data_IF_801532767165
#
_entry.id   IF_801532767165
#
_cell.length_a   1.000
_cell.length_b   1.000
_cell.length_c   1.000
_cell.angle_alpha   90.00
_cell.angle_beta   90.00
_cell.angle_gamma   90.00
#
_symmetry.space_group_name_H-M   'P 1'
#
loop_
_entity.id
_entity.type
_entity.pdbx_description
1 polymer ?
#
# COMPACT_ATOMS: atom_id res chain seq x y z
N UNK A 1 6.02 -11.18 -8.98
CA UNK A 1 4.73 -10.31 -9.55
C UNK A 1 3.74 -11.39 -9.06
N UNK A 2 3.35 -12.76 -9.47
CA UNK A 2 2.35 -13.23 -9.54
C UNK A 2 1.81 -13.91 -8.00
N UNK A 3 2.79 -13.90 -7.64
CA UNK A 3 2.51 -14.28 -5.45
C UNK A 3 2.17 -13.49 -4.85
N UNK A 4 2.36 -12.01 -5.61
CA UNK A 4 2.22 -10.48 -5.03
C UNK A 4 0.97 -10.28 -5.26
N UNK A 5 0.62 -10.39 -6.35
CA UNK A 5 -0.79 -10.52 -6.84
C UNK A 5 -2.20 -11.31 -6.77
N UNK A 6 -2.01 -12.45 -6.23
CA UNK A 6 -2.48 -13.36 -5.07
C UNK A 6 -2.91 -12.72 -3.96
N UNK A 7 -2.06 -11.99 -3.24
CA UNK A 7 -2.46 -11.39 -2.03
C UNK A 7 -3.64 -10.50 -1.87
N UNK A 8 -3.99 -9.71 -3.40
CA UNK A 8 -5.11 -9.35 -2.96
C UNK A 8 -6.82 -9.81 -3.38
N UNK A 9 -6.67 -10.90 -3.55
CA UNK A 9 -7.54 -11.89 -3.80
C UNK A 9 -8.25 -12.74 -2.24
N UNK A 10 -7.64 -12.84 -1.60
CA UNK A 10 -8.18 -13.24 0.02
C UNK A 10 -9.31 -12.32 0.40
N UNK A 11 -9.46 -10.87 0.23
CA UNK A 11 -9.68 -9.90 1.01
C UNK A 11 -11.33 -9.96 0.16
N UNK A 12 -11.49 -9.61 -0.41
CA UNK A 12 -12.54 -9.92 -1.42
C UNK A 12 -13.23 -10.99 -1.56
N UNK A 13 -12.81 -12.02 -1.55
CA UNK A 13 -12.84 -13.84 -1.62
C UNK A 13 -13.76 -13.79 -0.19
N UNK A 14 -13.24 -13.25 0.87
CA UNK A 14 -13.45 -13.69 2.67
C UNK A 14 -14.74 -12.97 2.52
N UNK A 15 -15.18 -11.61 1.96
CA UNK A 15 -16.79 -10.58 2.72
C UNK A 15 -17.59 -10.89 1.74
N UNK A 16 -17.19 -11.78 0.64
CA UNK A 16 -18.29 -12.19 -0.53
C UNK A 16 -18.83 -14.10 0.28
N UNK A 17 -17.75 -14.53 0.62
CA UNK A 17 -17.97 -15.48 1.70
C UNK A 17 -18.83 -15.67 2.50
N UNK A 18 -18.83 -14.48 3.74
CA UNK A 18 -18.96 -14.19 4.44
C UNK A 18 -20.20 -13.53 4.55
N UNK A 19 -20.78 -13.19 2.95
CA UNK A 19 -21.63 -12.15 2.78
C UNK A 19 -21.73 -10.60 3.36
N UNK A 20 -20.93 -10.41 4.59
CA UNK A 20 -20.33 -9.24 5.53
C UNK A 20 -19.30 -8.39 5.15
N UNK A 21 -19.31 -7.59 5.21
CA UNK A 21 -17.94 -6.33 5.28
C UNK A 21 -17.71 -6.23 6.54
N UNK A 22 -18.54 -7.10 7.31
CA UNK A 22 -17.74 -6.75 9.76
C UNK A 22 -16.83 -7.46 8.98
N UNK A 23 -15.73 -6.49 10.20
CA UNK A 23 -14.48 -6.50 11.04
C UNK A 23 -13.03 -6.24 9.56
N UNK A 24 -13.42 -5.55 8.81
CA UNK A 24 -13.09 -5.17 7.61
C UNK A 24 -13.08 -3.34 8.05
N UNK A 25 -11.93 -2.63 7.99
CA UNK A 25 -11.89 -1.35 7.70
C UNK A 25 -12.30 -0.97 6.86
N UNK A 26 -13.14 0.14 6.48
CA UNK A 26 -13.39 0.42 5.38
C UNK A 26 -11.93 1.75 4.82
N UNK A 27 -11.48 2.75 6.10
CA UNK A 27 -10.80 2.88 5.93
C UNK A 27 -9.27 3.06 5.48
N UNK A 28 -9.03 1.40 5.38
CA UNK A 28 -8.23 0.61 4.91
C UNK A 28 -8.11 0.02 3.82
N UNK A 29 -9.20 -0.15 3.25
CA UNK A 29 -9.53 -0.48 1.27
C UNK A 29 -9.73 1.20 0.86
N UNK A 30 -9.89 2.37 1.21
CA UNK A 30 -10.16 3.56 0.54
C UNK A 30 -8.32 3.89 0.73
N UNK A 31 -7.85 4.04 1.74
CA UNK A 31 -6.51 4.42 1.49
C UNK A 31 -5.54 3.26 0.34
N UNK A 32 -5.69 2.24 0.40
CA UNK A 32 -4.98 1.27 -0.51
C UNK A 32 -5.41 1.37 -1.97
N UNK A 33 -6.64 1.71 -2.38
CA UNK A 33 -7.24 1.90 -3.77
C UNK A 33 -6.37 3.25 -4.03
N UNK A 34 -6.46 4.54 -3.34
CA UNK A 34 -5.44 5.54 -3.54
C UNK A 34 -4.49 5.60 -3.77
N UNK A 35 -3.72 4.95 -2.78
CA UNK A 35 -2.46 4.31 -3.25
C UNK A 35 -1.73 3.59 -4.43
N UNK A 36 -2.83 2.63 -4.91
CA UNK A 36 -2.68 1.88 -5.53
C UNK A 36 -3.24 2.66 -7.04
N UNK A 37 -4.02 3.56 -7.02
CA UNK A 37 -3.92 4.08 -7.95
C UNK A 37 -2.87 5.49 -8.16
N UNK A 38 -2.29 6.13 -7.39
CA UNK A 38 -1.17 6.67 -7.51
C UNK A 38 0.07 6.06 -8.21
N UNK A 39 0.25 4.72 -7.90
CA UNK A 39 1.37 3.53 -8.36
C UNK A 39 0.82 3.12 -9.71
N UNK A 40 -0.11 3.25 -9.66
CA UNK A 40 -0.64 2.72 -11.76
C UNK A 40 -0.29 4.33 -12.27
N UNK A 41 -0.73 5.30 -12.43
CA UNK A 41 -0.57 6.15 -12.42
C UNK A 41 1.19 6.50 -12.69
N UNK A 42 2.38 6.34 -11.44
CA UNK A 42 3.17 6.18 -12.27
C UNK A 42 3.83 5.44 -13.21
N UNK A 43 3.29 4.17 -12.70
CA UNK A 43 4.68 2.67 -13.87
C UNK A 43 3.86 3.08 -15.26
N UNK A 44 2.74 3.79 -15.56
CA UNK A 44 2.13 3.97 -16.77
C UNK A 44 2.84 4.56 -17.27
N UNK A 45 2.61 6.17 -16.49
CA UNK A 45 3.87 8.06 -17.13
C UNK A 45 5.40 6.60 -17.22
N UNK A 46 5.95 6.43 -16.63
CA UNK A 46 7.01 6.50 -16.61
C UNK A 46 7.50 5.34 -18.01
N UNK A 47 6.46 4.05 -18.47
CA UNK A 47 6.33 3.61 -19.06
C UNK A 47 5.77 3.87 -20.59
N UNK A 48 5.18 4.23 -20.75
CA UNK A 48 4.30 5.10 -21.87
C UNK A 48 4.64 7.20 -22.24
N UNK A 49 5.23 7.28 -21.83
CA UNK A 49 5.57 8.91 -21.67
C UNK A 49 6.85 9.45 -22.21
N UNK A 50 6.59 9.53 -23.56
CA UNK A 50 8.57 10.23 -23.82
C UNK A 50 8.25 11.20 -23.43
N UNK A 51 8.03 11.66 -22.58
CA UNK A 51 8.55 13.21 -21.84
C UNK A 51 9.28 12.69 -20.84
N UNK A 52 8.50 11.90 -19.93
CA UNK A 52 9.03 11.52 -18.22
C UNK A 52 10.10 10.72 -18.86
N UNK A 53 10.41 9.81 -19.70
CA UNK A 53 11.34 9.14 -19.94
C UNK A 53 12.68 9.95 -20.25
N UNK A 54 12.32 11.23 -21.20
CA UNK A 54 13.33 11.87 -21.33
C UNK A 54 13.86 12.63 -20.50
N UNK A 55 13.48 12.99 -19.62
CA UNK A 55 13.93 13.78 -18.46
C UNK A 55 14.19 12.89 -17.40
N UNK A 56 13.98 11.84 -17.49
CA UNK A 56 14.31 10.40 -16.51
C UNK A 56 16.43 10.12 -16.95
N UNK A 57 15.90 10.06 -18.30
CA UNK A 57 17.33 10.02 -18.73
C UNK A 57 18.34 11.17 -19.12
N UNK A 58 17.95 12.01 -18.67
CA UNK A 58 18.82 13.75 -18.86
C UNK A 58 19.34 13.55 -17.53
N UNK A 59 18.42 13.18 -16.17
CA UNK A 59 18.18 13.09 -14.90
C UNK A 59 19.74 12.15 -14.53
N UNK A 60 19.59 10.60 -15.36
CA UNK A 60 20.36 9.59 -14.56
C UNK A 60 20.83 9.09 -16.11
N UNK A 61 22.28 9.77 -16.81
CA UNK A 61 23.13 9.66 -17.65
C UNK A 61 23.64 8.29 -17.60
N UNK A 62 24.07 7.39 -16.44
CA UNK A 62 24.38 6.32 -16.15
C UNK A 62 23.92 5.07 -16.48
N UNK A 63 22.12 5.51 -16.02
CA UNK A 63 20.92 4.45 -16.42
C UNK A 63 19.75 4.74 -17.23
N UNK A 64 20.11 5.43 -18.28
CA UNK A 64 19.13 6.57 -18.90
C UNK A 64 17.89 5.67 -19.40
N UNK A 65 17.51 4.33 -19.44
CA UNK A 65 16.28 3.75 -19.00
C UNK A 65 15.40 3.31 -18.18
N UNK A 66 14.45 4.07 -18.11
CA UNK A 66 13.69 3.89 -16.81
C UNK A 66 13.33 2.17 -15.88
N UNK A 67 13.92 1.44 -15.05
CA UNK A 67 13.76 -0.08 -14.34
C UNK A 67 12.26 -0.51 -14.66
N UNK A 68 11.07 0.67 -14.70
CA UNK A 68 10.05 0.31 -14.51
C UNK A 68 9.15 -0.56 -16.02
N UNK A 69 9.19 -1.93 -15.35
CA UNK A 69 8.35 -2.97 -16.45
C UNK A 69 7.19 -3.15 -16.78
N UNK A 70 6.62 -3.72 -17.38
CA UNK A 70 5.17 -4.18 -17.66
C UNK A 70 4.66 -4.64 -17.01
N UNK A 71 5.56 -5.79 -16.43
CA UNK A 71 5.10 -6.56 -15.26
C UNK A 71 4.57 -5.74 -13.49
N UNK A 72 5.47 -4.14 -13.69
CA UNK A 72 4.93 -3.38 -12.84
C UNK A 72 3.77 -2.93 -12.73
N UNK A 73 3.46 -2.32 -14.24
CA UNK A 73 2.09 -1.69 -14.30
C UNK A 73 0.46 -2.72 -14.24
N UNK A 74 1.01 -4.17 -14.78
CA UNK A 74 0.00 -4.90 -14.71
C UNK A 74 -0.24 -5.21 -13.04
N UNK A 75 0.76 -5.55 -12.30
CA UNK A 75 0.51 -5.49 -10.72
C UNK A 75 -0.31 -4.10 -10.11
N UNK A 76 0.12 -2.84 -10.66
CA UNK A 76 -0.12 -2.01 -10.41
C UNK A 76 -1.73 -2.01 -10.14
N UNK A 77 -2.23 -2.04 -11.58
CA UNK A 77 -3.25 -2.20 -12.15
C UNK A 77 -4.60 -3.39 -11.38
N UNK A 78 -3.34 -4.04 -11.20
CA UNK A 78 -4.50 -5.30 -10.58
C UNK A 78 -4.97 -4.99 -9.50
N UNK A 79 -3.80 -4.62 -8.56
CA UNK A 79 -3.98 -3.79 -7.28
C UNK A 79 -5.19 -2.95 -6.83
N UNK A 80 -4.98 -2.06 -7.58
CA UNK A 80 -5.79 -0.89 -7.93
C UNK A 80 -7.91 -1.40 -8.36
N UNK A 81 -7.70 -2.56 -9.21
CA UNK A 81 -8.97 -2.85 -9.72
C UNK A 81 -9.32 -3.75 -8.34
N UNK A 82 -8.48 -4.59 -7.46
CA UNK A 82 -8.80 -5.41 -6.36
C UNK A 82 -9.47 -4.96 -5.43
N UNK A 83 -8.64 -3.45 -4.99
CA UNK A 83 -8.97 -2.40 -4.26
C UNK A 83 -10.53 -1.66 -4.46
N UNK A 84 -10.59 -1.74 -5.44
CA UNK A 84 -12.14 -0.96 -6.06
C UNK A 84 -13.02 -1.92 -5.77
N UNK A 85 -13.31 -2.87 -6.33
CA UNK A 85 -14.21 -4.70 -6.28
C UNK A 85 -14.26 -4.35 -4.50
N UNK A 86 -13.00 -4.59 -3.78
CA UNK A 86 -13.05 -4.60 -2.53
C UNK A 86 -13.86 -3.02 -1.54
N UNK A 87 -13.61 -2.32 -2.38
CA UNK A 87 -14.55 -0.54 -1.46
C UNK A 87 -16.06 -0.88 -2.09
N UNK A 88 -16.11 -0.94 -3.25
CA UNK A 88 -17.87 -1.01 -3.91
C UNK A 88 -18.42 -2.36 -2.92
N UNK A 89 -17.80 -3.05 -2.69
CA UNK A 89 -18.30 -4.33 -1.60
C UNK A 89 -18.95 -3.64 -0.03
N UNK A 90 -18.49 -2.50 0.37
CA UNK A 90 -19.05 -1.53 0.92
C UNK A 90 -20.32 -0.61 1.21
N UNK A 91 -20.59 -0.63 -0.22
CA UNK A 91 -22.29 -0.28 -0.50
C UNK A 91 -22.72 -1.56 -0.79
N UNK A 92 -23.84 -1.18 0.35
CA UNK A 92 -24.71 -2.54 0.45
C UNK A 92 -25.84 -2.43 -1.00
N UNK A 93 -26.05 -1.04 -1.20
CA UNK A 93 -26.64 -0.78 -2.88
C UNK A 93 -26.33 -1.57 -3.89
N UNK A 94 -24.85 -1.55 -3.98
CA UNK A 94 -24.41 -2.22 -4.85
C UNK A 94 -24.12 -3.84 -4.72
N UNK A 95 -23.49 -3.95 -3.52
CA UNK A 95 -23.17 -5.53 -3.01
C UNK A 95 -23.89 -6.32 -3.00
N UNK A 96 -25.15 -5.96 -2.36
CA UNK A 96 -25.94 -6.57 -1.85
C UNK A 96 -24.93 -7.37 -0.30
N UNK A 97 -24.65 -6.88 -0.07
CA UNK A 97 -23.51 -7.38 1.45
C UNK A 97 -24.20 -6.54 2.36
N UNK A 98 -24.18 -7.25 3.56
CA UNK A 98 -24.46 -6.55 5.23
C UNK A 98 -23.47 -5.60 5.46
N UNK A 99 -23.67 -4.29 5.62
CA UNK A 99 -22.41 -3.58 5.84
C UNK A 99 -22.63 -2.97 7.17
N UNK A 100 -22.25 -2.87 8.57
CA UNK A 100 -22.66 -2.78 9.34
C UNK A 100 -23.15 -0.55 9.74
N UNK A 101 -24.22 -0.58 10.34
CA UNK A 101 -24.55 0.70 10.03
C UNK A 101 -23.46 1.37 10.84
N UNK A 102 -22.42 2.57 9.79
CA UNK A 102 -21.71 3.82 10.52
C UNK A 102 -20.07 3.50 9.68
N UNK A 103 -19.55 2.55 9.39
CA UNK A 103 -18.29 2.47 8.61
C UNK A 103 -18.46 3.37 7.87
N UNK A 104 -18.15 4.79 7.89
CA UNK A 104 -17.35 6.25 7.13
C UNK A 104 -15.93 6.26 7.18
N UNK A 105 -15.24 7.05 5.93
CA UNK A 105 -13.70 6.86 6.48
C UNK A 105 -13.58 8.57 7.50
N UNK A 106 -12.94 7.71 8.13
CA UNK A 106 -12.11 8.78 9.28
C UNK A 106 -11.92 9.80 9.32
N UNK A 107 -11.79 10.97 9.98
CA UNK A 107 -11.60 12.51 9.73
C UNK A 107 -9.97 12.28 9.41
N UNK A 108 -9.06 11.45 10.18
CA UNK A 108 -7.79 11.44 9.93
C UNK A 108 -7.12 10.64 8.70
N UNK A 109 -8.33 9.79 7.99
CA UNK A 109 -7.72 9.09 6.71
C UNK A 109 -8.54 10.00 5.85
N UNK A 110 -9.27 10.94 5.68
CA UNK A 110 -9.32 12.58 5.13
C UNK A 110 -8.69 13.17 4.70
N UNK A 111 -8.09 13.87 6.15
CA UNK A 111 -7.01 14.60 6.27
C UNK A 111 -5.60 13.90 5.54
N UNK A 112 -5.06 12.73 6.29
CA UNK A 112 -3.79 12.18 5.05
C UNK A 112 -4.34 12.33 3.94
N UNK A 113 -5.53 11.64 3.21
CA UNK A 113 -5.64 11.63 1.87
C UNK A 113 -5.81 12.76 0.97
N UNK A 114 -6.42 14.05 1.87
CA UNK A 114 -6.30 15.39 1.32
C UNK A 114 -4.73 16.22 1.41
N UNK A 115 -3.90 15.71 1.99
CA UNK A 115 -2.53 15.93 2.23
C UNK A 115 -2.03 15.55 0.35
N UNK A 116 -2.10 14.31 0.73
CA UNK A 116 -1.04 13.45 -0.51
C UNK A 116 -2.07 13.71 -1.88
N UNK A 117 -3.24 14.41 -1.77
CA UNK A 117 -3.56 14.70 -2.95
C UNK A 117 -3.09 16.53 -3.46
N UNK A 118 -3.28 17.14 -2.10
CA UNK A 118 -2.60 18.44 -2.16
C UNK A 118 -1.20 18.58 -3.04
N UNK A 119 -0.07 17.42 -2.30
CA UNK A 119 1.37 17.56 -2.76
C UNK A 119 1.61 17.45 -4.24
N UNK A 120 0.78 16.46 -5.39
CA UNK A 120 1.34 16.28 -6.51
C UNK A 120 0.63 17.55 -7.26
N UNK A 121 -0.43 18.31 -6.39
CA UNK A 121 -1.09 19.72 -6.76
C UNK A 121 -0.44 21.18 -6.78
N UNK A 122 0.59 20.40 -5.87
CA UNK A 122 1.69 21.85 -5.89
C UNK A 122 2.79 21.62 -6.33
N UNK A 123 3.15 20.46 -6.29
CA UNK A 123 4.23 20.14 -7.41
C UNK A 123 4.03 20.81 -9.31
N UNK A 124 2.68 20.29 -9.25
CA UNK A 124 2.07 21.07 -11.01
C UNK A 124 1.97 22.75 -10.47
N UNK A 125 1.43 23.05 -9.44
CA UNK A 125 1.90 24.73 -9.29
C UNK A 125 3.51 24.90 -10.03
N UNK A 126 4.27 24.79 -9.11
CA UNK A 126 5.63 24.91 -8.73
C UNK A 126 6.24 24.55 -10.55
N UNK A 127 5.91 23.38 -10.90
CA UNK A 127 6.47 23.26 -11.89
C UNK A 127 5.83 24.24 -13.09
N UNK A 128 5.06 24.76 -13.19
CA UNK A 128 4.17 25.72 -14.19
C UNK A 128 4.46 27.08 -13.66
N UNK A 129 5.22 27.24 -12.54
CA UNK A 129 5.29 28.97 -12.45
C UNK A 129 6.79 28.86 -12.23
N UNK A 130 7.62 27.62 -12.40
CA UNK A 130 9.06 28.01 -12.24
C UNK A 130 10.03 27.56 -13.28
N UNK A 131 9.04 26.54 -14.45
CA UNK A 131 10.65 25.86 -15.27
C UNK A 131 9.95 27.20 -16.64
N UNK A 132 10.76 27.63 -17.73
CA UNK A 132 10.74 28.51 -17.87
C UNK A 132 9.96 27.82 -19.66
N UNK A 133 10.51 26.71 -19.60
CA UNK A 133 10.06 25.69 -20.74
C UNK A 133 9.04 25.00 -20.34
N UNK A 134 7.54 25.00 -19.26
CA UNK A 134 6.48 25.06 -19.58
C UNK A 134 6.61 23.32 -18.96
N UNK A 135 8.13 23.00 -18.30
CA UNK A 135 7.88 21.75 -17.18
C UNK A 135 8.47 20.85 -18.44
N UNK A 136 8.93 21.01 -19.41
CA UNK A 136 9.55 20.25 -19.95
C UNK A 136 11.42 20.18 -20.11
N UNK A 137 11.78 21.58 -19.87
CA UNK A 137 13.64 21.21 -19.10
C UNK A 137 13.60 20.26 -17.87
N UNK A 138 14.47 18.89 -18.29
CA UNK A 138 15.14 18.25 -16.90
C UNK A 138 15.69 18.88 -16.23
N UNK A 139 16.54 19.85 -16.06
CA UNK A 139 17.50 20.51 -15.04
C UNK A 139 16.56 21.50 -14.10
N UNK A 140 15.16 21.54 -14.16
CA UNK A 140 14.57 22.06 -13.40
C UNK A 140 13.48 21.38 -12.71
N UNK A 141 12.47 21.96 -12.15
CA UNK A 141 11.26 21.31 -11.60
C UNK A 141 10.84 21.04 -13.26
N UNK A 142 10.28 19.51 -12.66
CA UNK A 142 9.67 18.81 -14.11
C UNK A 142 8.75 17.99 -14.20
N UNK A 143 8.31 17.32 -14.92
CA UNK A 143 6.63 17.00 -14.85
C UNK A 143 7.40 15.80 -14.34
N UNK A 144 8.21 15.13 -14.18
CA UNK A 144 8.84 13.92 -13.41
C UNK A 144 8.46 13.89 -12.15
N UNK A 145 9.07 15.14 -10.80
CA UNK A 145 8.67 15.18 -10.31
C UNK A 145 7.62 15.13 -9.58
N UNK A 146 6.48 15.44 -10.14
CA UNK A 146 5.41 15.21 -9.59
C UNK A 146 4.53 13.57 -9.95
N UNK A 147 5.27 13.37 -10.53
CA UNK A 147 5.25 11.59 -10.85
C UNK A 147 5.80 11.05 -10.02
N UNK A 148 7.19 11.66 -9.81
CA UNK A 148 7.93 10.73 -8.23
C UNK A 148 6.95 11.12 -6.64
N UNK A 149 6.20 12.51 -7.25
CA UNK A 149 5.70 13.07 -5.71
C UNK A 149 4.12 11.49 -5.23
N UNK A 150 3.72 11.32 -6.84
CA UNK A 150 2.52 9.84 -6.46
C UNK A 150 3.42 8.89 -6.11
N UNK A 151 4.42 8.44 -6.43
CA UNK A 151 5.32 7.31 -5.97
C UNK A 151 5.16 7.28 -4.50
N UNK A 152 5.67 8.38 -3.54
CA UNK A 152 6.14 8.73 -2.22
C UNK A 152 4.46 8.81 -2.12
N UNK A 153 3.50 9.52 -2.37
CA UNK A 153 2.05 8.94 -1.51
C UNK A 153 1.76 7.56 -1.80
N UNK A 154 2.28 6.75 -2.28
CA UNK A 154 2.20 5.26 -2.21
C UNK A 154 3.07 4.96 -1.26
N UNK A 155 4.10 5.33 -1.42
CA UNK A 155 5.15 5.26 0.39
C UNK A 155 4.29 5.44 1.98
N UNK A 156 3.64 7.11 1.95
CA UNK A 156 2.92 7.47 2.81
C UNK A 156 1.83 6.80 3.26
N UNK A 157 1.37 6.31 2.45
CA UNK A 157 -0.03 4.89 2.52
C UNK A 157 0.01 3.76 3.04
N UNK A 158 1.47 3.27 2.54
CA UNK A 158 1.92 2.02 3.11
C UNK A 158 2.38 2.06 4.86
N UNK A 159 2.90 3.63 5.06
CA UNK A 159 3.39 3.63 6.66
C UNK A 159 2.11 3.88 7.23
N UNK A 160 1.21 4.72 6.86
CA UNK A 160 -0.21 4.92 7.26
C UNK A 160 -0.95 3.72 7.57
N UNK A 161 -0.72 2.67 6.86
CA UNK A 161 -1.08 1.53 6.82
C UNK A 161 -0.56 0.42 8.22
N UNK A 162 0.51 0.47 7.64
CA UNK A 162 1.18 -0.29 8.90
C UNK A 162 1.53 -0.08 9.93
N UNK A 163 1.62 1.38 10.62
CA UNK A 163 2.12 1.96 11.95
C UNK A 163 1.43 1.80 12.64
N UNK A 164 -0.24 2.23 12.59
CA UNK A 164 -1.36 2.05 13.63
C UNK A 164 -1.65 0.54 14.08
N UNK A 165 -1.34 -0.06 12.95
CA UNK A 165 -1.84 -1.48 12.91
C UNK A 165 -0.65 -2.06 13.44
N UNK A 166 0.62 -2.18 13.81
CA UNK A 166 1.64 -2.55 14.97
C UNK A 166 1.61 -2.17 16.17
N UNK A 167 1.08 -0.62 16.04
CA UNK A 167 0.82 -0.41 17.43
C UNK A 167 -0.40 -0.89 18.32
N UNK A 168 -1.23 -0.88 17.24
CA UNK A 168 -2.30 -1.94 17.70
C UNK A 168 -1.99 -3.23 18.24
N UNK A 169 -1.27 -3.89 17.26
CA UNK A 169 -1.55 -5.42 17.83
C UNK A 169 -0.18 -5.52 18.75
N UNK A 170 0.35 -4.59 19.66
CA UNK A 170 1.51 -4.33 20.31
C UNK A 170 0.36 -4.04 21.40
N UNK A 171 -0.49 -3.00 21.63
CA UNK A 171 -1.44 -3.04 22.68
C UNK A 171 -2.48 -3.66 23.03
N UNK A 172 -2.91 -4.38 22.03
CA UNK A 172 -3.92 -5.49 22.16
C UNK A 172 -3.52 -6.99 22.96
N UNK A 173 -1.59 -7.07 22.26
CA UNK A 173 -1.11 -8.24 22.80
C UNK A 173 -1.40 -9.28 22.08
N UNK A 174 -2.35 -8.98 20.83
CA UNK A 174 -2.96 -9.95 20.43
C UNK A 174 -3.02 -9.88 18.55
N UNK A 175 -2.92 -11.09 17.62
CA UNK A 175 -3.74 -10.43 16.52
C UNK A 175 -4.97 -11.58 15.71
N UNK A 176 -5.53 -11.88 16.71
CA UNK A 176 -6.32 -12.83 16.42
C UNK A 176 -7.56 -12.11 15.52
N UNK A 177 -8.32 -12.42 14.43
CA UNK A 177 -8.91 -11.58 13.53
C UNK A 177 -7.81 -10.99 12.32
N UNK A 178 -6.66 -11.66 12.21
CA UNK A 178 -5.90 -10.43 11.22
C UNK A 178 -5.39 -12.00 10.46
N UNK A 179 -5.92 -12.00 9.00
CA UNK A 179 -5.27 -12.79 8.12
C UNK A 179 -3.59 -12.57 7.89
N UNK A 180 -2.80 -13.17 8.63
CA UNK A 180 -1.53 -13.43 8.33
C UNK A 180 -0.83 -14.30 7.28
N UNK A 181 -1.77 -14.87 6.27
CA UNK A 181 -1.91 -15.25 4.63
C UNK A 181 -1.27 -13.81 4.13
N UNK A 182 -2.21 -12.99 4.07
CA UNK A 182 -1.89 -11.43 3.04
C UNK A 182 -0.37 -10.76 3.44
N UNK A 183 -0.10 -11.06 4.58
CA UNK A 183 1.06 -10.68 5.10
C UNK A 183 2.44 -11.67 4.41
N UNK A 184 2.19 -12.92 4.69
CA UNK A 184 3.21 -13.74 4.20
C UNK A 184 3.39 -14.18 2.78
N UNK A 185 2.06 -13.94 2.28
CA UNK A 185 2.32 -13.46 0.85
C UNK A 185 2.58 -11.96 -0.07
N UNK A 186 2.89 -10.88 0.92
CA UNK A 186 3.69 -9.71 1.19
C UNK A 186 4.56 -10.04 1.11
N UNK A 187 5.32 -10.38 2.23
CA UNK A 187 7.01 -10.36 2.48
C UNK A 187 7.61 -11.58 1.30
N UNK A 188 6.73 -12.31 0.88
CA UNK A 188 7.05 -13.47 -0.30
C UNK A 188 7.52 -12.75 -1.35
N UNK A 189 6.40 -11.98 -1.84
CA UNK A 189 6.29 -11.08 -3.26
C UNK A 189 7.37 -9.89 -2.96
N UNK A 190 7.76 -9.58 -2.02
CA UNK A 190 8.80 -8.78 -1.77
C UNK A 190 10.47 -9.26 -2.01
N UNK A 191 10.25 -10.40 -1.23
CA UNK A 191 11.62 -11.20 -0.88
C UNK A 191 12.00 -11.57 -2.72
N UNK A 192 10.90 -11.91 -3.13
CA UNK A 192 11.06 -12.44 -4.57
C UNK A 192 11.48 -11.17 -5.75
N UNK A 193 10.65 -10.42 -5.45
CA UNK A 193 11.00 -8.94 -6.23
C UNK A 193 12.38 -8.66 -5.91
N UNK A 194 12.64 -8.67 -4.96
CA UNK A 194 14.64 -7.94 -4.50
C UNK A 194 15.04 -9.07 -5.65
N UNK A 195 14.84 -10.56 -5.19
CA UNK A 195 15.97 -11.42 -5.71
C UNK A 195 16.07 -11.15 -7.21
N UNK A 196 14.75 -10.98 -7.79
CA UNK A 196 14.58 -10.31 -9.24
C UNK A 196 15.75 -9.59 -9.67
N UNK A 197 15.49 -8.87 -8.89
CA UNK A 197 16.42 -7.04 -9.55
C UNK A 197 17.63 -7.57 -9.01
N UNK A 198 18.37 -8.41 -7.67
CA UNK A 198 19.36 -8.97 -7.32
C UNK A 198 19.94 -9.09 -8.89
N UNK A 199 19.44 -10.14 -9.28
CA UNK A 199 19.68 -11.55 -10.42
C UNK A 199 20.08 -10.48 -11.94
N UNK A 200 18.79 -10.01 -12.08
CA UNK A 200 19.21 -8.81 -13.63
C UNK A 200 20.02 -8.13 -13.21
N UNK A 201 20.47 -7.57 -12.62
CA UNK A 201 21.54 -6.87 -11.93
C UNK A 201 22.89 -7.62 -12.02
N UNK A 202 22.77 -8.77 -11.44
CA UNK A 202 24.30 -9.67 -11.74
C UNK A 202 24.17 -10.17 -13.07
N UNK A 203 23.51 -10.21 -13.77
CA UNK A 203 23.44 -11.15 -15.01
C UNK A 203 23.86 -9.99 -15.95
N UNK A 204 23.68 -8.56 -15.70
CA UNK A 204 24.19 -7.47 -16.57
C UNK A 204 25.27 -6.77 -16.40
N UNK A 205 25.81 -6.96 -15.28
CA UNK A 205 26.94 -6.86 -14.36
C UNK A 205 26.87 -5.21 -14.40
N UNK A 206 25.73 -5.06 -14.22
CA UNK A 206 25.12 -3.39 -13.95
C UNK A 206 24.88 -3.53 -12.66
N UNK A 207 25.47 -2.67 -11.91
CA UNK A 207 24.79 -2.47 -10.43
C UNK A 207 23.95 -1.04 -10.29
N UNK A 208 23.89 -0.77 -11.07
CA UNK A 208 23.15 0.96 -11.75
C UNK A 208 21.63 0.58 -11.52
N UNK A 209 21.05 -0.70 -12.03
CA UNK A 209 19.87 -1.10 -12.08
C UNK A 209 18.95 -1.28 -10.48
N UNK A 210 20.02 -1.64 -9.47
CA UNK A 210 19.70 -1.45 -8.47
C UNK A 210 19.22 0.51 -7.58
N UNK A 211 20.50 1.44 -8.25
CA UNK A 211 20.27 2.71 -7.57
C UNK A 211 18.87 3.30 -8.72
N UNK A 212 18.31 2.58 -9.88
CA UNK A 212 17.69 3.01 -11.07
C UNK A 212 16.37 3.16 -10.88
N UNK A 213 15.65 1.95 -9.33
CA UNK A 213 14.75 2.28 -9.27
C UNK A 213 14.35 2.81 -7.48
N UNK A 214 14.46 3.79 -7.42
CA UNK A 214 14.48 4.24 -5.65
C UNK A 214 13.25 3.78 -5.17
N UNK A 215 12.63 4.01 -5.46
CA UNK A 215 10.87 3.56 -5.47
C UNK A 215 10.67 2.67 -5.31
N UNK A 216 11.00 1.55 -5.83
CA UNK A 216 10.92 -0.26 -5.83
C UNK A 216 11.98 -0.49 -4.71
N UNK A 217 12.82 0.09 -4.15
CA UNK A 217 13.57 -0.48 -2.96
C UNK A 217 13.12 -0.03 -1.42
N UNK A 218 12.50 1.35 -1.96
CA UNK A 218 12.33 1.56 -0.44
C UNK A 218 10.99 1.15 -0.12
N UNK A 219 9.98 0.98 -1.33
CA UNK A 219 8.89 0.29 -0.89
C UNK A 219 9.28 -0.83 -0.47
N UNK A 220 10.21 -1.70 -1.26
CA UNK A 220 10.15 -3.25 -0.91
C UNK A 220 10.77 -3.62 0.39
N UNK A 221 11.89 -2.59 0.82
CA UNK A 221 12.64 -2.57 2.49
C UNK A 221 11.28 -2.13 3.23
N UNK A 222 10.73 -1.11 3.25
CA UNK A 222 9.95 -1.01 4.29
C UNK A 222 8.68 -1.73 4.50
N UNK A 223 8.22 -2.21 3.38
CA UNK A 223 7.25 -3.66 2.75
C UNK A 223 7.71 -5.01 3.74
N UNK A 224 9.19 -5.00 3.82
CA UNK A 224 9.84 -5.82 4.37
C UNK A 224 9.91 -5.95 5.96
N UNK A 225 10.45 -4.52 5.89
CA UNK A 225 10.78 -4.09 7.83
C UNK A 225 9.00 -4.27 8.40
N UNK A 226 7.91 -3.98 8.18
CA UNK A 226 7.11 -4.53 9.37
C UNK A 226 6.60 -5.64 8.56
N UNK A 227 6.43 -6.34 7.56
CA UNK A 227 5.89 -7.37 7.21
C UNK A 227 6.73 -8.73 8.35
N UNK A 228 8.14 -8.53 8.35
CA UNK A 228 9.34 -8.80 9.78
C UNK A 228 8.48 -8.64 11.07
N UNK A 229 8.08 -7.40 11.40
CA UNK A 229 7.71 -6.88 12.53
C UNK A 229 5.51 -7.90 12.93
N UNK A 230 5.01 -7.82 11.82
CA UNK A 230 3.55 -8.73 12.05
C UNK A 230 4.02 -10.02 12.24
N UNK A 231 5.25 -10.55 11.13
CA UNK A 231 5.71 -11.78 11.58
C UNK A 231 5.99 -12.48 13.17
N UNK A 232 6.88 -11.98 13.71
CA UNK A 232 6.98 -11.46 15.24
C UNK A 232 5.99 -11.13 16.04
N UNK A 233 5.24 -10.33 15.58
CA UNK A 233 4.05 -10.44 16.60
C UNK A 233 2.90 -11.94 16.51
N UNK A 234 3.07 -11.86 15.38
CA UNK A 234 1.89 -13.34 15.22
C UNK A 234 2.25 -14.73 15.59
N UNK A 235 3.82 -15.15 15.61
CA UNK A 235 4.54 -16.48 15.60
C UNK A 235 4.66 -16.46 17.04
N UNK A 236 5.26 -15.48 17.17
CA UNK A 236 6.56 -15.38 18.54
C UNK A 236 5.66 -15.17 19.62
N UNK A 237 5.47 -13.34 19.37
CA UNK A 237 4.97 -12.94 20.71
C UNK A 237 3.48 -13.19 21.26
N UNK A 238 2.84 -13.65 20.56
CA UNK A 238 1.30 -13.84 20.81
C UNK A 238 0.26 -14.79 19.81
N UNK A 239 1.89 -16.46 19.75
CA UNK A 239 1.66 -17.30 19.76
C UNK A 239 0.13 -18.00 20.49
N UNK A 240 -0.14 -17.84 21.58
CA UNK A 240 -0.80 -18.55 22.44
C UNK A 240 -1.89 -18.31 23.09
N UNK A 241 -2.58 -16.93 22.51
CA UNK A 241 -3.77 -15.93 22.78
C UNK A 241 -4.96 -16.65 21.77
N UNK A 242 -4.57 -17.32 20.75
CA UNK A 242 -5.17 -17.76 19.61
C UNK A 242 -6.57 -18.31 20.53
N UNK A 243 -6.34 -18.75 21.69
CA UNK A 243 -7.80 -19.40 21.83
C UNK A 243 -8.27 -18.54 23.07
N UNK A 244 -8.38 -17.44 23.10
CA UNK A 244 -9.02 -16.84 24.17
C UNK A 244 -10.81 -16.64 23.91
N UNK A 245 -11.73 -16.68 24.30
CA UNK A 245 -13.09 -15.88 24.05
C UNK A 245 -13.15 -14.71 23.23
N UNK A 246 -13.83 -14.23 22.12
CA UNK A 246 -14.42 -13.08 21.60
C UNK A 246 -14.89 -12.70 22.91
N UNK A 247 -14.01 -11.74 23.36
CA UNK A 247 -14.57 -10.70 24.02
C UNK A 247 -15.80 -9.54 23.48
N UNK A 248 -16.83 -9.88 23.18
CA UNK A 248 -17.69 -9.25 22.94
C UNK A 248 -17.79 -7.33 23.63
N UNK A 249 -17.23 -6.25 22.40
CA UNK A 249 -16.77 -5.17 22.58
C UNK A 249 -18.05 -4.45 23.20
N UNK A 250 -19.12 -4.88 23.58
CA UNK A 250 -20.14 -4.70 24.38
C UNK A 250 -20.46 -5.45 25.73
N UNK A 251 -19.19 -5.82 25.86
CA UNK A 251 -19.45 -6.34 27.29
C UNK A 251 -18.86 -5.48 28.79
N UNK A 252 -19.89 -5.11 29.71
CA UNK A 252 -19.13 -3.88 30.31
C UNK A 252 -18.39 -4.54 31.50
N UNK A 253 -16.97 -4.12 31.46
CA UNK A 253 -16.42 -4.77 32.36
C UNK A 253 -16.19 -4.46 34.14
N UNK A 254 -17.62 -4.31 35.08
CA UNK A 254 -18.00 -4.34 36.08
C UNK A 254 -19.34 -5.28 36.30
N UNK A 255 -19.22 -6.40 35.87
CA UNK A 255 -19.88 -7.50 37.26
C UNK A 255 -18.51 -7.72 37.92
N UNK A 256 -18.30 -7.18 40.06
CA UNK A 256 -17.32 -7.73 40.47
C UNK A 256 -18.50 -8.74 41.09
N UNK A 257 -18.18 -9.67 41.80
CA UNK A 257 -18.43 -11.10 42.38
C UNK A 257 -19.38 -10.85 43.36
N UNK A 258 -20.85 -11.11 43.24
CA UNK A 258 -22.12 -10.85 44.64
C UNK A 258 -21.39 -11.81 45.42
N UNK A 259 -20.55 -10.95 46.52
CA UNK A 259 -20.35 -11.58 48.09
C UNK A 259 -21.73 -11.93 48.42
N UNK A 260 -22.71 -12.71 48.25
CA UNK A 260 -23.28 -13.07 49.70
C UNK A 260 -23.20 -14.51 49.96
N UNK A 261 -23.59 -14.32 51.49
CA UNK A 261 -23.59 -15.13 52.74
C UNK A 261 -22.13 -14.76 53.71
#
# INVERSE_FOLDING_TARGET
MASWSLSFFPLPISMWRRKSTAGVSIDFNFINLFGFTCYSIYTATFLYSSVIRSQYAARHPAAAEPTVQINDLAFALLGMIMCFVAYVMFWPRLSGLHTPRRQRVSWTMRAIFSGCVLAPLIGICVVLARNPSGGNDPTTWAWIDVIYTLSYDKLVVTMVKYIPQAWLNYQRQSTVGWNIWTILLDITGGVLSLLQLVLDSSLQSDWSGITGNPAKLVLSNITIFFDVIFIVQHYILYRDRKTGPVSDPTTPLLQGPDVSV
#
